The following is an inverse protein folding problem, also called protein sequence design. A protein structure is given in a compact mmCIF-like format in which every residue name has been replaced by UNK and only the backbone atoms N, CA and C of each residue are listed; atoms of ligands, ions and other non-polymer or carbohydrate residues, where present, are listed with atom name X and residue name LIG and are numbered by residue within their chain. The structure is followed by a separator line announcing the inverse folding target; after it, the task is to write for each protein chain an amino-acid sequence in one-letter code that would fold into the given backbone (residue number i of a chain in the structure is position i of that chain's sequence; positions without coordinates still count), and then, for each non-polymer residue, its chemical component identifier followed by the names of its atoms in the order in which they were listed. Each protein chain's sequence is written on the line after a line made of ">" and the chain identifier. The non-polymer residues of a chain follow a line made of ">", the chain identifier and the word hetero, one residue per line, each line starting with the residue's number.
data_IF_750524983914
#
_entry.id   IF_750524983914
#
_cell.length_a   1.000
_cell.length_b   1.000
_cell.length_c   1.000
_cell.angle_alpha   90.00
_cell.angle_beta   90.00
_cell.angle_gamma   90.00
#
_symmetry.space_group_name_H-M   'P 1'
#
loop_
_entity.id
_entity.type
_entity.pdbx_description
1 polymer ?
#
# COMPACT_ATOMS: atom_id res chain seq x y z
N UNK A 1 17.67 6.71 -21.31
CA UNK A 1 17.19 6.52 -20.11
C UNK A 1 18.30 7.20 -19.25
N UNK A 2 17.96 8.43 -18.86
CA UNK A 2 18.95 8.92 -17.61
C UNK A 2 19.43 8.04 -15.96
N UNK A 3 20.67 8.06 -15.56
CA UNK A 3 20.64 7.34 -14.21
C UNK A 3 19.76 7.71 -13.08
N UNK A 4 18.67 8.82 -12.94
CA UNK A 4 17.35 8.87 -12.63
C UNK A 4 16.21 8.09 -12.29
N UNK A 5 16.19 7.73 -14.08
CA UNK A 5 15.38 7.15 -14.70
C UNK A 5 15.36 5.47 -14.06
N UNK A 6 16.39 5.22 -14.32
CA UNK A 6 17.07 3.86 -14.08
C UNK A 6 16.48 3.53 -12.50
N UNK A 7 16.94 4.32 -11.67
CA UNK A 7 16.78 4.37 -10.49
C UNK A 7 15.37 3.61 -9.79
N UNK A 8 14.36 5.34 -10.52
CA UNK A 8 12.62 5.27 -10.23
C UNK A 8 12.16 3.35 -11.21
N UNK A 9 12.60 3.35 -12.38
CA UNK A 9 12.23 1.64 -12.78
C UNK A 9 12.71 0.56 -11.94
N UNK A 10 13.86 0.64 -11.35
CA UNK A 10 14.33 -0.28 -10.50
C UNK A 10 13.43 -0.92 -9.32
N UNK A 11 13.14 0.75 -8.66
CA UNK A 11 12.87 0.76 -7.24
C UNK A 11 11.55 0.08 -7.37
N UNK A 12 10.86 0.98 -8.34
CA UNK A 12 9.53 0.69 -8.76
C UNK A 12 8.81 -0.42 -9.32
N UNK A 13 10.25 -1.14 -9.93
CA UNK A 13 9.66 -2.90 -10.70
C UNK A 13 9.85 -3.85 -8.93
N UNK A 14 10.93 -3.21 -8.11
CA UNK A 14 10.89 -4.24 -6.74
C UNK A 14 9.36 -3.29 -6.06
N UNK A 15 9.01 -2.32 -5.37
CA UNK A 15 7.54 -2.07 -4.94
C UNK A 15 6.66 -2.65 -5.65
N UNK A 16 6.44 -2.49 -7.03
CA UNK A 16 5.11 -3.27 -7.72
C UNK A 16 5.21 -5.19 -7.15
N UNK A 17 6.57 -5.35 -7.03
CA UNK A 17 6.60 -7.05 -6.32
C UNK A 17 6.30 -7.20 -5.42
N UNK A 18 6.23 -6.33 -4.36
CA UNK A 18 6.03 -6.61 -3.12
C UNK A 18 4.64 -6.16 -2.84
N UNK A 19 4.02 -5.38 -3.84
CA UNK A 19 2.64 -4.37 -3.57
C UNK A 19 1.55 -5.65 -2.99
N UNK A 20 1.42 -6.76 -3.32
CA UNK A 20 0.78 -7.67 -3.26
C UNK A 20 0.59 -8.39 -1.80
N UNK A 21 2.05 -7.82 -1.25
CA UNK A 21 1.85 -8.45 0.00
C UNK A 21 2.03 -8.02 1.68
N UNK A 22 2.56 -6.48 1.22
CA UNK A 22 2.55 -5.14 2.11
C UNK A 22 1.91 -4.46 1.92
N UNK A 23 0.93 -4.16 0.53
CA UNK A 23 0.08 -3.01 0.73
C UNK A 23 0.58 -1.80 0.50
N UNK A 24 1.48 -1.17 0.58
CA UNK A 24 2.27 -0.06 0.73
C UNK A 24 2.15 0.45 -0.73
N UNK A 25 2.14 2.00 -1.13
CA UNK A 25 2.02 2.64 -2.10
C UNK A 25 3.19 2.33 -2.98
N UNK A 26 3.74 1.56 -4.17
CA UNK A 26 5.26 2.10 -5.02
C UNK A 26 5.24 3.42 -4.80
N UNK A 27 4.72 4.51 -5.30
CA UNK A 27 5.02 5.97 -5.05
C UNK A 27 5.93 6.50 -4.00
N UNK A 28 5.12 6.24 -2.72
CA UNK A 28 5.32 6.19 -1.41
C UNK A 28 7.09 5.94 -1.29
N UNK A 29 7.19 4.24 -1.73
CA UNK A 29 8.56 3.86 -1.75
C UNK A 29 9.60 4.28 -2.24
N UNK A 30 8.93 4.33 -4.04
CA UNK A 30 10.07 5.43 -4.73
C UNK A 30 10.77 6.43 -4.28
N UNK A 31 9.28 7.55 -3.95
CA UNK A 31 9.72 8.88 -3.16
C UNK A 31 10.46 8.77 -1.76
N UNK A 32 10.49 7.62 -1.20
CA UNK A 32 11.16 8.11 0.06
C UNK A 32 12.62 7.27 -0.36
N UNK A 33 12.76 6.73 -1.24
CA UNK A 33 14.03 5.93 -1.22
C UNK A 33 14.67 7.00 -1.89
N UNK A 34 14.23 7.83 -2.98
CA UNK A 34 15.27 9.46 -3.48
C UNK A 34 15.42 10.05 -2.53
N UNK A 35 14.72 10.62 -1.71
CA UNK A 35 14.28 11.78 -0.60
C UNK A 35 15.70 10.86 0.70
N UNK A 36 15.65 9.92 0.60
CA UNK A 36 16.56 9.22 1.91
C UNK A 36 17.92 9.07 1.44
N UNK A 37 18.10 8.61 -0.05
CA UNK A 37 19.40 8.08 -1.03
C UNK A 37 20.00 9.21 -1.34
N UNK A 38 19.12 10.60 -1.25
CA UNK A 38 19.59 11.82 -2.36
C UNK A 38 19.76 11.24 -3.86
N UNK A 39 18.85 10.30 -4.30
CA UNK A 39 18.39 9.92 -5.76
C UNK A 39 19.66 8.89 -5.59
N UNK A 40 20.22 8.14 -4.87
CA UNK A 40 20.83 6.78 -4.58
C UNK A 40 22.66 7.47 -4.69
N UNK A 41 22.66 8.29 -4.21
CA UNK A 41 23.92 8.71 -4.11
C UNK A 41 24.82 8.78 -3.03
N UNK A 42 23.84 8.25 -1.81
CA UNK A 42 24.15 8.78 -0.60
C UNK A 42 25.20 7.12 -0.54
N UNK A 43 26.52 7.26 0.84
CA UNK A 43 26.98 6.21 0.79
C UNK A 43 26.44 4.70 1.26
N UNK A 44 25.57 5.11 2.20
CA UNK A 44 24.74 3.83 2.47
C UNK A 44 23.73 3.13 1.10
N UNK A 45 23.49 3.92 0.44
CA UNK A 45 22.38 3.12 -0.91
C UNK A 45 23.60 2.46 -1.92
N UNK A 46 25.13 3.13 -2.22
CA UNK A 46 25.99 2.54 -3.04
C UNK A 46 26.74 1.10 -2.40
N UNK A 47 27.00 1.49 -1.31
CA UNK A 47 27.59 0.25 -0.68
C UNK A 47 26.48 -0.83 0.19
N UNK A 48 25.67 -0.43 0.38
CA UNK A 48 24.70 -1.26 1.47
C UNK A 48 23.42 -1.56 0.74
N UNK A 49 23.13 -1.12 -0.36
CA UNK A 49 22.04 -1.29 -0.86
C UNK A 49 20.71 -0.78 0.15
N UNK A 50 21.16 0.42 1.13
CA UNK A 50 20.06 0.77 1.99
C UNK A 50 19.60 1.81 1.59
N UNK A 51 18.39 2.30 0.78
CA UNK A 51 17.99 3.80 0.06
C UNK A 51 17.13 4.54 1.42
N UNK A 52 16.88 3.96 2.35
CA UNK A 52 15.73 4.00 3.53
C UNK A 52 16.62 4.80 5.26
N UNK A 53 17.91 4.75 4.57
CA UNK A 53 18.34 5.12 6.20
C UNK A 53 18.64 4.07 7.19
N UNK A 54 18.01 3.17 7.18
CA UNK A 54 17.47 1.95 8.17
C UNK A 54 18.76 1.90 8.98
N UNK A 55 18.85 2.01 10.46
CA UNK A 55 19.89 1.66 11.50
C UNK A 55 19.42 0.17 12.09
N UNK A 56 20.72 -0.79 11.73
CA UNK A 56 20.43 -2.10 12.38
C UNK A 56 20.25 -2.09 14.10
N UNK A 57 19.10 -1.86 14.21
CA UNK A 57 18.50 -1.91 15.41
C UNK A 57 18.77 -3.43 16.35
N UNK A 58 18.34 -3.13 18.07
CA UNK A 58 19.00 -4.26 18.58
C UNK A 58 18.63 -5.77 18.12
N UNK A 59 17.19 -5.85 17.04
CA UNK A 59 16.94 -7.09 16.75
C UNK A 59 17.40 -7.26 15.54
N UNK A 60 18.28 -6.42 14.82
CA UNK A 60 18.58 -6.88 13.85
C UNK A 60 20.03 -7.48 13.49
N UNK A 61 19.87 -9.04 12.87
CA UNK A 61 21.16 -10.02 13.14
C UNK A 61 21.22 -10.37 11.40
N UNK A 62 21.20 -9.76 10.81
CA UNK A 62 21.56 -9.10 8.97
C UNK A 62 22.96 -8.46 8.91
N UNK A 63 23.22 -8.36 8.04
CA UNK A 63 24.91 -7.72 7.76
C UNK A 63 24.61 -6.03 8.40
N UNK A 64 25.52 -5.76 8.30
CA UNK A 64 25.40 -4.49 8.75
C UNK A 64 26.67 -3.50 7.77
N UNK A 65 26.08 -2.17 7.66
CA UNK A 65 27.40 -1.34 7.30
C UNK A 65 28.01 -0.26 8.05
N UNK A 66 29.15 0.52 8.72
CA UNK A 66 29.10 0.96 9.39
C UNK A 66 29.51 2.30 8.75
N UNK A 67 29.15 3.28 9.33
CA UNK A 67 29.26 4.70 8.40
C UNK A 67 28.72 5.97 9.75
N UNK A 68 29.84 6.82 9.51
CA UNK A 68 29.32 8.31 10.45
C UNK A 68 27.58 8.66 9.77
N UNK A 69 26.96 9.53 11.17
CA UNK A 69 25.48 10.28 10.78
C UNK A 69 26.05 11.22 11.71
N UNK A 70 24.93 12.11 10.95
CA UNK A 70 24.81 13.55 11.53
C UNK A 70 23.31 12.84 12.77
N UNK A 71 23.62 13.58 14.23
CA UNK A 71 22.38 13.40 15.02
C UNK A 71 21.98 14.76 15.19
N UNK A 72 20.51 15.43 15.65
CA UNK A 72 20.78 16.45 16.42
C UNK A 72 20.02 16.30 17.76
N UNK A 73 20.77 17.06 18.42
CA UNK A 73 19.95 16.87 19.76
C UNK A 73 18.60 18.06 19.74
N UNK A 74 18.31 17.37 20.88
CA UNK A 74 16.80 18.90 20.62
C UNK A 74 16.64 19.94 20.69
N UNK A 75 18.08 20.84 21.30
CA UNK A 75 18.30 21.97 20.77
C UNK A 75 18.63 22.61 19.40
N UNK A 76 18.83 21.08 18.46
CA UNK A 76 19.26 21.30 16.88
C UNK A 76 20.71 21.20 16.93
N UNK A 77 21.44 21.17 17.85
CA UNK A 77 23.02 21.11 17.71
C UNK A 77 23.52 19.48 17.47
N UNK A 78 23.94 19.77 15.96
CA UNK A 78 24.62 18.19 15.41
C UNK A 78 25.54 17.84 15.46
N UNK A 79 25.32 16.56 15.56
CA UNK A 79 27.09 15.77 16.10
C UNK A 79 27.12 14.82 15.74
N UNK A 80 28.49 14.82 15.18
CA UNK A 80 28.65 13.13 14.24
C UNK A 80 28.64 11.85 15.21
N UNK A 81 28.03 10.97 14.94
CA UNK A 81 28.15 9.42 15.18
C UNK A 81 28.33 8.62 14.85
N UNK A 82 29.16 7.42 14.87
CA UNK A 82 29.74 6.43 14.38
C UNK A 82 28.26 5.55 14.80
N UNK A 83 27.40 4.95 13.53
CA UNK A 83 26.42 3.83 13.73
C UNK A 83 26.66 2.40 12.80
N UNK A 84 25.94 1.66 12.87
CA UNK A 84 25.64 0.26 12.19
C UNK A 84 24.00 0.52 11.78
N UNK A 85 24.03 0.67 10.06
CA UNK A 85 23.03 0.56 9.56
C UNK A 85 22.51 -1.08 8.85
N UNK A 86 22.08 -1.46 8.38
CA UNK A 86 21.53 -2.52 7.54
C UNK A 86 21.70 -2.60 6.20
N UNK A 87 22.40 -3.69 6.08
CA UNK A 87 23.13 -3.76 5.25
C UNK A 87 22.72 -4.95 4.13
N UNK A 88 22.13 -4.74 2.26
CA UNK A 88 21.48 -5.54 1.97
C UNK A 88 21.91 -6.08 0.89
N UNK A 89 21.87 -7.63 -0.20
CA UNK A 89 22.88 -7.86 -1.13
C UNK A 89 22.04 -6.93 -2.05
N UNK A 90 20.87 -7.09 -2.36
CA UNK A 90 20.48 -5.94 -3.36
C UNK A 90 19.65 -5.25 -3.09
N UNK A 91 19.43 -4.41 -4.22
CA UNK A 91 18.33 -2.97 -4.12
C UNK A 91 16.64 -3.66 -4.00
N UNK A 92 16.20 -4.61 -4.41
CA UNK A 92 15.40 -5.43 -3.87
C UNK A 92 15.09 -6.26 -2.84
N UNK A 93 16.30 -6.61 -1.92
CA UNK A 93 16.20 -6.81 -0.47
C UNK A 93 16.35 -5.70 0.50
N UNK A 94 16.69 -4.86 -0.04
CA UNK A 94 16.62 -3.71 0.60
C UNK A 94 15.48 -3.00 0.58
N UNK A 95 14.52 -2.84 -0.57
CA UNK A 95 13.19 -2.50 -0.56
C UNK A 95 12.33 -3.61 0.43
N UNK A 96 12.62 -4.74 0.27
CA UNK A 96 11.96 -6.02 1.17
C UNK A 96 12.42 -5.40 2.30
N UNK A 97 13.25 -5.17 3.12
CA UNK A 97 13.65 -4.91 4.67
C UNK A 97 13.04 -3.05 4.99
N UNK A 98 13.00 -2.77 3.35
CA UNK A 98 11.82 -1.21 4.30
C UNK A 98 10.34 -1.77 4.38
N UNK A 99 10.03 -2.37 3.14
CA UNK A 99 8.50 -3.33 4.05
C UNK A 99 8.16 -3.84 5.23
N UNK A 100 9.59 -5.14 5.32
CA UNK A 100 9.29 -5.38 6.31
C UNK A 100 9.51 -4.86 7.88
N UNK A 101 10.04 -3.76 7.55
CA UNK A 101 9.75 -2.16 8.83
C UNK A 101 8.69 -1.69 9.00
N UNK A 102 8.20 -1.47 7.46
CA UNK A 102 7.03 -0.80 7.53
C UNK A 102 6.09 -1.68 8.12
N UNK A 103 5.88 -2.74 8.37
CA UNK A 103 5.06 -4.33 9.28
C UNK A 103 5.03 -3.84 10.46
N UNK A 104 5.51 -3.04 11.26
CA UNK A 104 5.17 -2.60 12.70
C UNK A 104 3.93 -2.05 12.92
N UNK A 105 3.14 -2.31 13.99
CA UNK A 105 1.73 -1.93 14.60
C UNK A 105 2.04 0.03 13.66
N UNK A 106 2.74 0.48 14.24
CA UNK A 106 2.54 2.38 14.25
C UNK A 106 2.59 2.58 12.58
N UNK A 107 2.52 1.44 11.74
CA UNK A 107 2.43 2.16 10.68
C UNK A 107 1.49 0.93 9.43
N UNK A 108 0.69 0.66 10.38
CA UNK A 108 -0.42 -0.40 9.90
C UNK A 108 -1.37 0.55 9.13
N UNK A 109 -1.40 1.35 9.11
CA UNK A 109 -2.69 2.82 8.62
C UNK A 109 -2.40 3.20 7.41
N UNK A 110 -1.11 2.53 6.90
CA UNK A 110 -0.49 2.52 5.71
C UNK A 110 -0.88 1.86 4.56
N UNK A 111 -1.52 0.65 5.21
CA UNK A 111 -1.85 -0.58 4.27
C UNK A 111 -2.96 -0.12 3.84
N UNK A 112 -3.46 -0.51 2.48
CA UNK A 112 -4.11 -0.31 1.37
C UNK A 112 -4.61 1.42 1.17
N UNK A 113 -3.76 2.15 1.21
CA UNK A 113 -3.99 2.91 1.05
C UNK A 113 -4.02 3.84 -0.22
N UNK A 114 -4.65 3.68 -1.32
CA UNK A 114 -5.42 3.83 -2.55
C UNK A 114 -4.04 5.55 -3.12
N UNK A 115 -4.45 6.52 -1.86
CA UNK A 115 -3.96 7.88 -2.59
C UNK A 115 -2.71 8.27 -1.79
N UNK A 116 -1.74 8.58 -2.67
CA UNK A 116 -0.39 8.61 -2.70
C UNK A 116 -0.36 10.17 -1.58
N UNK A 117 -0.83 11.38 -1.20
CA UNK A 117 -1.11 12.11 -0.61
C UNK A 117 -1.93 11.62 0.56
N UNK A 118 -2.07 10.73 0.95
CA UNK A 118 -2.66 10.24 1.97
C UNK A 118 -1.53 9.62 2.96
N UNK A 119 -1.33 8.58 1.72
CA UNK A 119 0.18 7.52 2.22
C UNK A 119 1.57 9.06 2.87
N UNK A 120 1.60 9.69 2.21
CA UNK A 120 2.78 10.55 2.69
C UNK A 120 2.47 11.50 3.93
N UNK A 121 1.19 11.68 3.87
CA UNK A 121 1.00 12.36 5.35
C UNK A 121 0.88 11.43 6.59
N UNK A 122 0.75 10.62 5.90
CA UNK A 122 0.59 9.20 7.35
C UNK A 122 1.85 8.38 7.60
N UNK A 123 2.60 8.49 6.91
CA UNK A 123 4.35 7.68 6.79
C UNK A 123 4.83 9.36 7.82
N UNK A 124 4.33 10.36 7.53
CA UNK A 124 5.11 11.27 8.49
C UNK A 124 4.63 11.28 9.75
N UNK A 125 3.05 11.30 9.86
CA UNK A 125 2.42 11.10 11.21
C UNK A 125 2.87 9.53 12.17
N UNK A 126 3.36 8.73 11.37
CA UNK A 126 3.63 7.61 12.25
C UNK A 126 5.25 7.56 12.81
N UNK A 127 5.70 9.07 12.53
CA UNK A 127 7.00 9.29 12.56
C UNK A 127 8.08 8.78 12.48
N UNK A 128 7.77 8.83 11.28
CA UNK A 128 9.25 7.86 9.97
C UNK A 128 10.35 9.73 10.46
N UNK A 129 9.58 10.70 10.37
CA UNK A 129 10.55 12.24 10.10
C UNK A 129 10.24 13.07 10.98
N UNK A 130 10.42 13.95 11.51
CA UNK A 130 10.88 14.83 11.85
C UNK A 130 10.47 16.26 11.41
N UNK A 131 11.08 16.57 9.92
CA UNK A 131 11.13 17.63 8.80
C UNK A 131 9.65 17.93 9.14
N UNK A 132 9.10 19.18 9.50
CA UNK A 132 7.80 19.44 9.01
C UNK A 132 7.64 19.34 7.80
N UNK A 133 8.25 19.89 6.75
CA UNK A 133 8.08 19.70 5.21
C UNK A 133 8.31 18.73 4.92
N UNK A 134 8.76 17.40 5.64
CA UNK A 134 8.53 15.92 4.92
C UNK A 134 7.56 15.51 4.01
N UNK A 135 6.13 15.47 4.54
CA UNK A 135 5.00 15.42 3.43
C UNK A 135 5.05 16.23 2.10
N UNK A 136 5.52 17.52 2.03
CA UNK A 136 5.67 18.21 0.75
C UNK A 136 6.63 17.61 -0.14
N UNK A 137 7.71 17.00 0.49
CA UNK A 137 8.71 17.11 -0.24
C UNK A 137 8.61 15.96 -0.94
N UNK A 138 7.98 14.58 -0.88
CA UNK A 138 7.48 13.32 -0.65
C UNK A 138 6.32 13.76 -2.32
N UNK A 139 5.50 14.62 -1.68
CA UNK A 139 4.45 14.95 -2.64
C UNK A 139 4.80 15.46 -4.06
N UNK A 140 6.05 16.61 -3.89
CA UNK A 140 6.63 17.21 -4.44
C UNK A 140 7.52 15.79 -5.80
N UNK A 141 7.81 14.99 -4.89
CA UNK A 141 8.95 13.87 -5.73
C UNK A 141 7.88 13.00 -6.66
N UNK A 142 6.67 12.90 -6.15
CA UNK A 142 5.32 12.07 -6.90
C UNK A 142 5.39 12.91 -8.39
N UNK A 143 4.86 13.85 -7.95
CA UNK A 143 4.47 14.64 -8.87
C UNK A 143 4.96 15.25 -10.36
N UNK A 144 6.35 15.69 -9.71
CA UNK A 144 7.34 15.97 -10.93
C UNK A 144 8.05 14.99 -11.31
N UNK A 145 8.22 13.60 -11.01
CA UNK A 145 8.53 12.19 -11.40
C UNK A 145 7.56 11.24 -12.13
N UNK A 146 6.55 11.98 -11.83
CA UNK A 146 4.91 11.13 -12.09
C UNK A 146 5.42 9.64 -11.94
N UNK A 147 5.68 9.71 -10.46
CA UNK A 147 5.67 8.29 -9.56
C UNK A 147 4.34 7.76 -9.47
N UNK A 148 3.14 8.25 -9.52
CA UNK A 148 2.08 7.69 -9.20
C UNK A 148 1.64 6.28 -10.37
N UNK A 149 2.12 6.30 -11.77
CA UNK A 149 2.29 5.74 -12.35
C UNK A 149 2.53 3.94 -11.81
N UNK A 150 3.46 4.23 -10.86
CA UNK A 150 3.71 2.50 -10.52
C UNK A 150 2.34 1.93 -9.34
N UNK A 151 1.49 3.27 -8.87
CA UNK A 151 0.59 2.61 -8.00
C UNK A 151 -0.97 1.88 -8.81
N UNK A 152 -0.31 1.54 -10.15
CA UNK A 152 -1.46 1.23 -10.90
C UNK A 152 -1.52 -0.29 -10.06
N UNK A 153 -1.22 -1.13 -9.73
CA UNK A 153 -1.15 -2.13 -9.20
C UNK A 153 -2.63 -2.28 -7.94
N UNK A 154 -2.33 -0.90 -7.03
CA UNK A 154 -3.60 -0.84 -6.25
C UNK A 154 -4.27 -0.95 -7.06
N UNK A 155 -4.73 0.01 -7.80
CA UNK A 155 -5.93 0.17 -8.31
C UNK A 155 -6.58 -1.17 -9.12
N UNK A 156 -5.46 -1.75 -9.68
CA UNK A 156 -5.96 -3.36 -10.18
C UNK A 156 -6.64 -4.37 -9.13
N UNK A 157 -6.07 -4.11 -7.72
CA UNK A 157 -6.56 -4.74 -6.73
C UNK A 157 -7.86 -4.41 -6.33
N UNK A 158 -7.93 -3.04 -6.23
CA UNK A 158 -9.38 -2.34 -5.86
C UNK A 158 -10.25 -2.93 -6.90
N UNK A 159 -10.33 -2.63 -8.40
CA UNK A 159 -11.29 -3.53 -9.04
C UNK A 159 -12.14 -5.10 -9.02
N UNK A 160 -10.39 -5.81 -8.31
CA UNK A 160 -10.32 -6.99 -8.39
C UNK A 160 -11.42 -7.39 -6.74
N UNK A 161 -11.19 -6.80 -5.90
CA UNK A 161 -11.64 -6.72 -4.69
C UNK A 161 -13.37 -6.19 -4.85
N UNK A 162 -13.60 -5.21 -5.65
CA UNK A 162 -14.54 -4.86 -5.99
C UNK A 162 -15.72 -5.40 -7.19
N UNK A 163 -15.35 -6.82 -7.55
CA UNK A 163 -16.04 -7.42 -8.42
C UNK A 163 -17.12 -8.16 -7.62
N UNK A 164 -18.35 -7.56 -8.14
CA UNK A 164 -19.56 -8.14 -7.33
C UNK A 164 -19.84 -9.15 -7.35
N UNK A 165 -20.41 -9.69 -6.43
CA UNK A 165 -20.22 -10.97 -6.46
C UNK A 165 -21.84 -10.89 -6.92
N UNK A 166 -22.54 -11.40 -8.20
CA UNK A 166 -23.56 -11.63 -8.87
C UNK A 166 -24.05 -13.04 -9.34
N UNK A 167 -25.33 -13.47 -8.46
CA UNK A 167 -26.26 -14.78 -8.92
C UNK A 167 -26.89 -14.61 -9.86
N UNK A 168 -26.71 -15.36 -10.68
CA UNK A 168 -27.72 -15.72 -12.32
C UNK A 168 -28.88 -16.95 -11.38
N UNK A 169 -28.87 -17.70 -10.56
CA UNK A 169 -29.29 -18.78 -10.20
C UNK A 169 -29.91 -18.41 -9.21
N UNK A 170 -31.19 -19.21 -8.40
CA UNK A 170 -31.29 -19.35 -7.45
C UNK A 170 -30.37 -20.12 -6.62
N UNK A 171 -30.40 -21.38 -7.04
CA UNK A 171 -29.35 -22.19 -6.35
C UNK A 171 -27.67 -21.49 -6.12
N UNK A 172 -27.57 -20.53 -7.20
CA UNK A 172 -26.02 -19.96 -6.84
C UNK A 172 -26.21 -18.80 -4.95
N UNK A 173 -27.96 -18.52 -5.28
CA UNK A 173 -27.56 -17.51 -3.74
C UNK A 173 -27.30 -17.97 -2.52
N UNK A 174 -26.88 -17.29 -1.50
CA UNK A 174 -27.11 -17.98 -0.21
C UNK A 174 -27.96 -18.76 0.32
N UNK A 175 -28.00 -19.57 1.04
CA UNK A 175 -29.30 -20.51 1.66
C UNK A 175 -30.58 -19.70 2.26
N UNK A 176 -30.24 -18.90 3.21
CA UNK A 176 -30.91 -17.85 3.47
C UNK A 176 -31.53 -17.16 2.94
N UNK A 177 -31.45 -16.86 1.55
CA UNK A 177 -32.15 -15.87 0.60
C UNK A 177 -33.33 -16.65 -0.55
N UNK A 178 -32.58 -18.00 -1.17
CA UNK A 178 -33.24 -19.16 -1.89
C UNK A 178 -34.68 -18.98 -1.52
N UNK A 179 -35.18 -18.89 -0.52
CA UNK A 179 -36.56 -19.51 -0.30
C UNK A 179 -37.61 -18.27 -0.88
N UNK A 180 -36.91 -16.63 -0.79
CA UNK A 180 -37.71 -15.86 -1.00
C UNK A 180 -37.35 -15.39 -2.09
N UNK A 181 -36.19 -15.06 -2.31
CA UNK A 181 -36.53 -15.06 -4.50
C UNK A 181 -37.36 -16.02 -5.26
N UNK A 182 -37.04 -17.41 -4.61
CA UNK A 182 -37.85 -18.47 -6.03
C UNK A 182 -39.79 -18.02 -5.05
N UNK A 183 -39.75 -17.49 -3.77
CA UNK A 183 -41.03 -17.01 -3.81
C UNK A 183 -41.88 -15.70 -4.39
N UNK A 184 -40.72 -14.55 -4.78
CA UNK A 184 -41.26 -13.21 -5.18
C UNK A 184 -40.90 -13.87 -7.01
N UNK A 185 -40.03 -14.54 -7.55
CA UNK A 185 -40.14 -14.60 -8.86
C UNK A 185 -41.83 -16.16 -8.86
N UNK A 186 -42.16 -16.83 -8.36
CA UNK A 186 -43.13 -17.61 -8.80
C UNK A 186 -44.57 -16.64 -8.56
N UNK A 187 -44.66 -14.84 -8.12
CA UNK A 187 -45.20 -13.99 -7.77
C UNK A 187 -45.24 -13.14 -8.82
N UNK A 188 -44.17 -13.07 -9.75
CA UNK A 188 -43.79 -12.63 -10.84
C UNK A 188 -43.45 -11.06 -10.76
N UNK A 189 -42.62 -11.01 -9.07
CA UNK A 189 -41.63 -9.79 -8.92
C UNK A 189 -40.70 -9.90 -9.65
N UNK A 190 -39.95 -10.69 -9.81
CA UNK A 190 -38.65 -11.00 -10.36
C UNK A 190 -39.00 -11.36 -12.64
N UNK A 191 -38.69 -10.34 -13.36
CA UNK A 191 -39.42 -10.92 -14.51
C UNK A 191 -38.65 -11.59 -15.22
N UNK A 192 -37.14 -11.76 -14.86
CA UNK A 192 -36.40 -12.76 -15.55
C UNK A 192 -35.95 -13.68 -14.88
N UNK A 193 -36.60 -15.20 -14.92
CA UNK A 193 -36.21 -16.35 -14.46
C UNK A 193 -34.97 -17.33 -14.76
N UNK A 194 -34.38 -16.55 -15.63
CA UNK A 194 -33.68 -17.72 -16.08
C UNK A 194 -31.66 -16.99 -16.34
N UNK A 195 -32.10 -16.07 -16.14
CA UNK A 195 -31.08 -15.18 -15.64
C UNK A 195 -31.06 -13.80 -14.84
N UNK A 196 -30.99 -14.13 -12.66
CA UNK A 196 -31.74 -12.98 -12.23
C UNK A 196 -30.76 -11.99 -12.27
N UNK A 197 -29.00 -12.00 -12.63
CA UNK A 197 -28.38 -11.02 -12.30
C UNK A 197 -28.72 -10.19 -11.03
N UNK A 198 -28.49 -11.05 -9.58
CA UNK A 198 -28.68 -10.27 -8.38
C UNK A 198 -27.51 -9.93 -7.84
N UNK A 199 -26.98 -9.08 -7.48
CA UNK A 199 -25.97 -8.52 -6.48
C UNK A 199 -26.25 -8.72 -4.92
N UNK A 200 -25.35 -9.18 -4.47
CA UNK A 200 -25.55 -9.48 -2.86
C UNK A 200 -26.79 -8.34 -2.34
N UNK A 201 -26.18 -6.80 -2.20
CA UNK A 201 -26.68 -6.34 -1.77
C UNK A 201 -28.35 -6.06 -2.03
N UNK A 202 -28.96 -6.34 -3.73
CA UNK A 202 -29.96 -6.23 -4.10
C UNK A 202 -30.80 -7.67 -3.16
N UNK A 203 -30.09 -9.00 -3.18
CA UNK A 203 -30.54 -9.84 -2.38
C UNK A 203 -31.31 -9.56 -1.06
N UNK A 204 -30.35 -8.64 -0.53
CA UNK A 204 -30.55 -8.44 1.03
C UNK A 204 -31.67 -7.65 1.28
N UNK A 205 -31.41 -6.90 0.12
CA UNK A 205 -32.94 -6.09 0.04
C UNK A 205 -34.53 -6.83 -0.06
N UNK A 206 -34.12 -7.48 -1.17
CA UNK A 206 -35.37 -8.33 -1.67
C UNK A 206 -35.66 -8.74 -0.24
N UNK A 207 -34.59 -9.73 0.73
CA UNK A 207 -34.95 -10.46 1.63
C UNK A 207 -35.47 -9.48 3.00
N UNK A 208 -35.05 -8.40 2.71
CA UNK A 208 -35.52 -7.36 4.12
C UNK A 208 -37.09 -6.85 3.68
N UNK A 209 -36.99 -6.78 2.26
CA UNK A 209 -38.93 -6.37 1.89
C UNK A 209 -39.89 -7.39 2.23
N UNK A 210 -39.58 -8.76 2.02
CA UNK A 210 -40.01 -9.66 2.08
C UNK A 210 -40.65 -9.61 3.51
N UNK A 211 -39.29 -10.09 4.23
CA UNK A 211 -39.72 -10.32 5.77
C UNK A 211 -40.45 -8.88 6.59
N UNK A 212 -40.49 -7.37 5.34
CA UNK A 212 -40.85 -6.27 6.20
C UNK A 212 -42.86 -6.74 5.53
N UNK A 213 -42.97 -7.50 4.88
CA UNK A 213 -44.51 -8.02 4.20
C UNK A 213 -44.41 -6.56 2.96
N UNK A 214 -43.61 -6.25 2.44
CA UNK A 214 -43.92 -5.38 1.04
C UNK A 214 -44.25 -5.63 0.08
N UNK A 215 -44.38 -7.23 -0.18
CA UNK A 215 -44.96 -7.68 -1.19
C UNK A 215 -45.75 -8.58 -1.12
N UNK A 216 -46.94 -7.92 -0.93
CA UNK A 216 -48.29 -8.15 -0.49
C UNK A 216 -48.68 -8.65 -1.58
#
# INVERSE_FOLDING_TARGET
>A
MTTEQQLIATIGKAAQEYYPKYKILPSLTIAQAILESGWGRSYLSKRANNYFGMKAGRYWTGATYNADTGEQTVSGKTFMINADFRSYSSISQGIKGYYEFLNYDRYANLKGVTDYKTACLLIKQDGWATDIHYTDKLISLIENNGLAKFDSVAKIEEVEEVKEIRYATVAELPPWAQKTVQNLMNKGYIADTDNLDLSLDMVRILVINDRSNMYK
#
